data_IF_387826103597
#
_entry.id   IF_387826103597
#
_cell.length_a   1.000
_cell.length_b   1.000
_cell.length_c   1.000
_cell.angle_alpha   90.00
_cell.angle_beta   90.00
_cell.angle_gamma   90.00
#
_symmetry.space_group_name_H-M   'P 1'
#
loop_
_entity.id
_entity.type
_entity.pdbx_description
1 polymer ?
#
# COMPACT_ATOMS: atom_id res chain seq x y z
N UNK A 1 8.97 -51.52 36.94
CA UNK A 1 8.43 -51.24 35.53
C UNK A 1 7.37 -50.10 35.57
N UNK A 2 8.36 -49.12 35.29
CA UNK A 2 8.12 -47.66 35.45
C UNK A 2 7.82 -47.03 33.75
N UNK A 3 6.40 -46.84 34.04
CA UNK A 3 5.38 -46.24 32.76
C UNK A 3 5.47 -44.59 33.18
N UNK A 4 5.94 -43.69 32.09
CA UNK A 4 5.93 -42.30 32.24
C UNK A 4 4.86 -41.89 31.55
N UNK A 5 3.98 -41.17 31.80
CA UNK A 5 2.99 -40.47 30.98
C UNK A 5 3.19 -39.02 31.16
N UNK A 6 3.56 -39.03 29.55
CA UNK A 6 3.96 -37.47 29.34
C UNK A 6 2.22 -36.97 28.71
N UNK A 7 2.07 -35.52 29.41
CA UNK A 7 1.18 -34.54 29.17
C UNK A 7 1.28 -34.59 27.79
N UNK A 8 0.54 -34.53 26.67
CA UNK A 8 0.75 -33.95 25.17
C UNK A 8 -0.27 -32.51 25.37
N UNK A 9 0.61 -31.93 25.77
CA UNK A 9 0.48 -30.30 25.58
C UNK A 9 -0.04 -29.59 24.37
N UNK A 10 -2.21 -30.28 24.00
CA UNK A 10 -2.47 -29.69 22.56
C UNK A 10 -2.71 -28.32 22.34
N UNK A 11 -1.16 -28.04 22.02
CA UNK A 11 -1.37 -26.56 21.63
C UNK A 11 -2.42 -26.33 20.42
N UNK A 12 -4.08 -25.67 20.99
CA UNK A 12 -5.04 -25.21 20.51
C UNK A 12 -4.60 -23.93 19.23
N UNK A 13 -4.06 -23.96 18.36
CA UNK A 13 -4.05 -23.39 17.12
C UNK A 13 -5.59 -23.05 16.69
N UNK A 14 -6.48 -22.26 17.29
CA UNK A 14 -7.46 -21.44 16.84
C UNK A 14 -6.97 -21.06 14.88
N UNK A 15 -7.44 -22.00 14.38
CA UNK A 15 -7.56 -22.01 12.92
C UNK A 15 -8.27 -20.52 12.99
N UNK A 16 -7.86 -19.30 12.70
CA UNK A 16 -9.11 -18.03 12.24
C UNK A 16 -9.83 -18.76 11.13
N UNK A 17 -11.03 -19.31 10.89
CA UNK A 17 -11.73 -19.64 9.98
C UNK A 17 -11.98 -18.47 9.41
N UNK A 18 -11.56 -18.52 7.55
CA UNK A 18 -11.74 -18.10 6.93
C UNK A 18 -13.57 -17.61 7.03
N UNK A 19 -14.25 -16.28 7.29
CA UNK A 19 -15.37 -15.67 7.39
C UNK A 19 -15.17 -14.92 5.80
N UNK A 20 -16.03 -15.84 4.86
CA UNK A 20 -16.24 -15.56 3.77
C UNK A 20 -16.41 -14.02 3.33
N UNK A 21 -16.29 -13.66 1.98
CA UNK A 21 -16.56 -12.24 2.12
C UNK A 21 -17.60 -11.16 3.17
N UNK A 22 -17.61 -10.27 3.25
CA UNK A 22 -18.24 -9.22 3.47
C UNK A 22 -19.08 -8.55 2.83
N UNK A 23 -20.30 -8.39 2.72
CA UNK A 23 -20.69 -6.87 1.90
C UNK A 23 -20.52 -5.42 3.03
N UNK A 24 -20.37 -5.06 1.42
CA UNK A 24 -20.15 -3.30 2.12
C UNK A 24 -21.47 -2.50 2.55
N UNK A 25 -20.58 -1.98 3.77
CA UNK A 25 -21.94 -1.47 4.84
C UNK A 25 -22.11 0.43 4.16
N UNK A 26 -23.51 0.60 3.27
CA UNK A 26 -22.94 1.29 2.31
C UNK A 26 -23.25 2.76 3.18
N UNK A 27 -22.67 4.14 3.01
CA UNK A 27 -23.44 5.14 4.03
C UNK A 27 -22.94 6.58 2.50
N UNK A 28 -24.13 7.27 2.53
CA UNK A 28 -24.04 8.65 1.64
C UNK A 28 -24.00 9.39 1.98
N UNK A 29 -22.91 10.56 2.03
CA UNK A 29 -22.79 11.84 2.01
C UNK A 29 -23.51 12.91 1.46
N UNK A 30 -24.43 12.85 1.14
CA UNK A 30 -25.25 13.34 -0.39
C UNK A 30 -24.46 13.79 -1.79
N UNK A 31 -23.32 12.85 -2.33
CA UNK A 31 -22.97 12.52 -3.43
C UNK A 31 -23.34 11.75 -4.60
N UNK A 32 -22.75 11.32 -5.32
CA UNK A 32 -23.04 10.62 -6.69
C UNK A 32 -23.63 9.23 -6.29
N UNK A 33 -22.57 8.63 -4.71
CA UNK A 33 -22.30 7.19 -4.54
C UNK A 33 -22.47 7.21 -3.51
N UNK A 34 -22.29 6.09 -2.67
CA UNK A 34 -21.50 5.42 -1.50
C UNK A 34 -20.32 5.09 -1.13
N UNK A 35 -19.78 5.29 0.19
CA UNK A 35 -18.54 5.02 0.76
C UNK A 35 -18.82 3.62 0.97
N UNK A 36 -18.13 2.71 2.10
CA UNK A 36 -18.17 1.28 2.68
C UNK A 36 -18.02 1.92 4.19
N UNK A 37 -18.47 1.79 5.10
CA UNK A 37 -18.45 2.04 6.78
C UNK A 37 -17.41 0.69 7.07
N UNK A 38 -16.33 1.25 7.47
CA UNK A 38 -15.45 0.32 8.59
C UNK A 38 -15.64 1.05 9.95
N UNK A 39 -15.31 0.03 10.87
CA UNK A 39 -15.18 0.16 12.36
C UNK A 39 -14.17 -0.74 12.83
N UNK A 40 -14.05 -0.81 14.09
CA UNK A 40 -13.19 -1.63 14.99
C UNK A 40 -14.00 -3.35 14.87
N UNK A 41 -15.10 -3.54 14.53
CA UNK A 41 -16.01 -4.92 14.95
C UNK A 41 -16.12 -5.10 13.49
N UNK A 42 -16.25 -4.16 12.32
CA UNK A 42 -17.30 -4.85 10.92
C UNK A 42 -16.00 -3.92 9.71
N UNK A 43 -15.86 -4.54 8.49
CA UNK A 43 -15.41 -4.06 7.42
C UNK A 43 -15.32 -5.08 6.30
N UNK A 44 -16.00 -4.14 5.28
CA UNK A 44 -16.22 -5.33 3.82
C UNK A 44 -14.96 -5.73 3.53
N UNK A 45 -15.09 -7.21 3.02
CA UNK A 45 -14.11 -8.69 2.58
C UNK A 45 -14.60 -8.68 1.53
N UNK A 46 -13.21 -9.30 0.66
CA UNK A 46 -13.32 -10.35 -0.85
C UNK A 46 -13.17 -11.29 -0.26
N UNK A 47 -14.00 -12.16 -0.83
CA UNK A 47 -13.00 -13.94 -1.05
C UNK A 47 -12.17 -13.85 -1.74
N UNK A 48 -11.39 -15.06 -1.34
CA UNK A 48 -10.41 -15.48 -1.71
C UNK A 48 -10.28 -15.19 -3.52
N UNK A 49 -9.48 -15.25 -4.19
CA UNK A 49 -9.50 -15.40 -5.78
C UNK A 49 -9.69 -17.11 -5.77
N UNK A 50 -10.87 -17.37 -6.49
CA UNK A 50 -10.71 -18.61 -7.09
C UNK A 50 -10.94 -18.66 -8.62
N UNK A 51 -9.78 -19.33 -9.27
CA UNK A 51 -9.54 -19.65 -11.06
C UNK A 51 -11.01 -20.37 -10.93
N UNK A 52 -11.76 -19.46 -12.17
CA UNK A 52 -12.72 -20.46 -12.45
C UNK A 52 -12.60 -21.80 -13.37
N UNK A 53 -13.35 -22.94 -13.32
CA UNK A 53 -12.66 -24.47 -14.33
C UNK A 53 -12.98 -23.67 -15.31
N UNK A 54 -12.35 -24.67 -16.63
CA UNK A 54 -12.49 -24.39 -17.93
C UNK A 54 -13.79 -24.18 -18.66
N UNK A 55 -14.01 -23.06 -19.13
CA UNK A 55 -15.16 -22.62 -19.69
C UNK A 55 -15.80 -21.72 -19.08
N UNK A 56 -15.76 -21.37 -17.45
CA UNK A 56 -16.45 -20.69 -16.98
C UNK A 56 -15.12 -19.53 -16.79
N UNK A 57 -16.00 -18.12 -16.64
CA UNK A 57 -15.47 -16.62 -16.23
C UNK A 57 -16.22 -16.28 -15.01
N UNK A 58 -15.48 -15.53 -14.17
CA UNK A 58 -15.69 -14.06 -12.90
C UNK A 58 -16.09 -12.80 -13.61
N UNK A 59 -17.20 -11.85 -13.11
CA UNK A 59 -16.91 -10.86 -13.26
C UNK A 59 -17.34 -9.91 -11.80
N UNK A 60 -15.82 -9.23 -11.83
CA UNK A 60 -16.09 -8.49 -10.63
C UNK A 60 -16.39 -6.63 -10.94
N UNK A 61 -18.19 -6.21 -10.30
CA UNK A 61 -18.64 -5.10 -11.03
C UNK A 61 -18.64 -4.20 -9.50
N UNK A 62 -18.42 -3.12 -9.67
CA UNK A 62 -18.50 -2.15 -9.23
C UNK A 62 -18.79 -0.82 -10.17
N UNK A 63 -20.03 -0.37 -9.64
CA UNK A 63 -20.95 0.91 -9.83
C UNK A 63 -21.47 1.82 -8.68
N UNK A 64 -21.77 2.95 -9.66
CA UNK A 64 -21.90 4.03 -9.09
C UNK A 64 -23.26 3.99 -8.10
N UNK A 65 -24.28 3.20 -8.86
CA UNK A 65 -25.36 2.40 -7.95
C UNK A 65 -25.22 2.11 -6.77
N UNK A 66 -23.96 1.19 -6.37
CA UNK A 66 -23.63 0.77 -5.14
C UNK A 66 -23.24 -0.35 -5.18
N UNK A 67 -23.01 -1.15 -6.27
CA UNK A 67 -22.47 -2.39 -6.36
C UNK A 67 -20.83 -2.26 -5.95
N UNK A 68 -20.28 -3.16 -5.18
CA UNK A 68 -18.35 -3.38 -4.58
C UNK A 68 -17.93 -4.25 -5.04
N UNK A 69 -17.45 -4.62 -5.67
CA UNK A 69 -16.42 -5.58 -6.30
C UNK A 69 -17.80 -7.23 -6.20
N UNK A 70 -18.80 -6.54 -6.66
CA UNK A 70 -19.66 -7.92 -6.46
C UNK A 70 -19.36 -8.96 -7.74
N UNK A 71 -19.43 -10.23 -6.95
CA UNK A 71 -18.91 -11.30 -8.12
C UNK A 71 -19.74 -11.66 -8.38
N UNK A 72 -20.19 -12.55 -10.17
CA UNK A 72 -20.97 -13.21 -10.43
C UNK A 72 -19.90 -13.87 -11.15
N UNK A 73 -20.68 -14.77 -11.98
CA UNK A 73 -20.15 -15.71 -12.74
C UNK A 73 -21.00 -16.10 -14.14
N UNK A 74 -20.24 -16.56 -15.56
CA UNK A 74 -20.73 -16.72 -16.32
C UNK A 74 -20.08 -18.33 -17.24
N UNK A 75 -20.42 -18.92 -18.45
CA UNK A 75 -19.98 -19.90 -19.60
C UNK A 75 -19.88 -19.03 -20.47
N UNK A 76 -18.53 -19.43 -20.90
CA UNK A 76 -18.28 -19.30 -22.66
C UNK A 76 -18.99 -19.98 -23.47
N UNK A 77 -19.71 -19.62 -24.70
CA UNK A 77 -20.44 -19.77 -25.57
C UNK A 77 -19.29 -19.45 -26.76
N UNK A 78 -20.34 -21.32 -27.60
CA UNK A 78 -19.66 -20.69 -28.95
C UNK A 78 -20.62 -20.32 -29.85
N UNK A 79 -21.22 -19.07 -29.33
CA UNK A 79 -22.29 -18.40 -29.98
C UNK A 79 -21.32 -17.71 -31.57
N UNK A 80 -22.02 -17.68 -32.54
CA UNK A 80 -21.06 -16.35 -33.86
C UNK A 80 -22.10 -14.98 -33.27
N UNK A 81 -21.01 -13.87 -33.23
CA UNK A 81 -21.70 -12.74 -32.56
C UNK A 81 -22.52 -12.32 -34.12
N UNK A 82 -23.74 -11.37 -34.20
CA UNK A 82 -24.21 -10.83 -34.30
C UNK A 82 -23.51 -9.75 -35.58
N UNK A 83 -23.54 -8.91 -36.59
CA UNK A 83 -22.79 -8.11 -36.79
C UNK A 83 -23.50 -6.71 -35.99
N UNK A 84 -24.38 -6.40 -35.07
CA UNK A 84 -25.13 -5.26 -33.98
C UNK A 84 -24.03 -5.60 -32.87
N UNK A 85 -23.03 -6.86 -32.20
CA UNK A 85 -22.82 -7.06 -31.12
C UNK A 85 -21.23 -6.36 -31.01
N UNK A 86 -20.89 -5.81 -30.00
CA UNK A 86 -19.76 -5.77 -29.56
C UNK A 86 -18.69 -6.30 -29.28
N UNK A 87 -17.76 -6.84 -30.09
CA UNK A 87 -16.72 -8.13 -29.69
C UNK A 87 -15.43 -7.45 -29.92
N UNK A 88 -15.03 -7.85 -28.33
CA UNK A 88 -13.33 -7.49 -28.01
C UNK A 88 -12.92 -9.25 -28.34
N UNK A 89 -12.40 -8.74 -29.09
CA UNK A 89 -11.36 -9.87 -29.08
C UNK A 89 -9.73 -9.68 -28.76
N UNK A 90 -9.26 -10.73 -27.88
CA UNK A 90 -8.59 -10.81 -27.43
C UNK A 90 -7.02 -11.85 -28.35
N UNK A 91 -6.02 -11.15 -27.98
CA UNK A 91 -5.30 -11.92 -29.04
C UNK A 91 -3.57 -12.14 -28.14
N UNK A 92 -3.90 -13.38 -27.68
CA UNK A 92 -2.56 -13.95 -26.66
C UNK A 92 -1.19 -14.19 -27.40
N UNK A 93 -1.09 -13.68 -28.63
CA UNK A 93 0.20 -13.89 -29.27
C UNK A 93 0.73 -12.45 -29.44
N UNK A 94 0.39 -11.38 -28.88
CA UNK A 94 0.63 -10.39 -29.39
C UNK A 94 1.20 -9.49 -27.47
N UNK A 95 2.39 -9.71 -27.05
CA UNK A 95 2.65 -9.74 -25.80
C UNK A 95 3.05 -8.23 -25.26
N UNK A 96 2.83 -7.74 -24.41
CA UNK A 96 3.39 -6.08 -24.02
C UNK A 96 3.93 -5.93 -22.89
N UNK A 97 4.06 -4.92 -22.18
CA UNK A 97 4.54 -4.68 -20.83
C UNK A 97 4.29 -5.89 -19.68
N UNK A 98 5.46 -6.19 -18.58
CA UNK A 98 4.98 -6.62 -17.44
C UNK A 98 4.60 -5.84 -16.20
N UNK A 99 3.59 -6.01 -15.80
CA UNK A 99 3.22 -5.24 -14.84
C UNK A 99 3.72 -5.77 -13.26
N UNK A 100 4.74 -4.79 -12.83
CA UNK A 100 5.24 -4.52 -11.32
C UNK A 100 4.04 -4.93 -10.03
N UNK A 101 3.46 -3.87 -10.42
CA UNK A 101 2.29 -3.68 -9.24
C UNK A 101 1.25 -2.49 -9.40
N UNK A 102 0.61 -2.60 -7.76
CA UNK A 102 -0.18 -1.54 -7.38
C UNK A 102 -0.06 -1.03 -6.21
N UNK A 103 -0.51 0.05 -5.82
CA UNK A 103 0.13 0.34 -4.42
C UNK A 103 -0.84 1.96 -3.91
N UNK A 104 0.11 2.22 -3.05
CA UNK A 104 -0.49 3.83 -2.30
C UNK A 104 0.98 4.66 -1.77
N UNK A 105 0.93 5.27 -0.96
CA UNK A 105 2.50 6.12 -0.72
C UNK A 105 2.02 6.05 1.18
N UNK A 106 3.02 5.76 1.99
CA UNK A 106 3.04 5.86 3.25
C UNK A 106 3.51 7.29 3.40
N UNK A 107 2.85 8.52 3.39
CA UNK A 107 3.18 9.97 4.03
C UNK A 107 2.95 9.84 5.43
N UNK A 108 3.49 10.94 6.22
CA UNK A 108 3.60 11.29 7.42
C UNK A 108 1.63 11.78 7.66
N UNK A 109 1.22 12.60 6.90
CA UNK A 109 -0.72 12.49 6.99
C UNK A 109 -1.08 11.16 7.02
N UNK A 110 -0.79 10.19 5.70
CA UNK A 110 -1.23 8.55 5.95
C UNK A 110 -1.15 8.27 7.06
N UNK A 111 -0.02 8.13 7.81
CA UNK A 111 0.32 7.41 8.93
C UNK A 111 -0.30 8.04 10.03
N UNK A 112 -0.22 9.35 10.04
CA UNK A 112 -0.94 9.57 11.41
C UNK A 112 -2.22 9.20 11.83
N UNK A 113 -2.66 9.45 10.30
CA UNK A 113 -4.88 9.02 10.18
C UNK A 113 -4.67 7.50 10.51
N UNK A 114 -3.83 6.57 9.89
CA UNK A 114 -3.81 5.19 10.48
C UNK A 114 -3.56 5.08 11.59
N UNK A 115 -3.25 5.76 12.23
CA UNK A 115 -2.31 5.76 13.60
C UNK A 115 -3.25 6.17 14.93
N UNK A 116 -4.25 6.98 14.62
CA UNK A 116 -4.74 7.45 15.29
C UNK A 116 -6.54 6.85 15.36
N UNK A 117 -6.92 5.95 14.92
CA UNK A 117 -7.44 4.73 15.06
C UNK A 117 -7.40 3.88 15.89
N UNK A 118 -8.31 2.94 16.34
CA UNK A 118 -8.48 2.01 17.27
C UNK A 118 -7.47 0.63 16.58
N UNK A 119 -6.96 0.06 17.51
CA UNK A 119 -5.69 -1.15 17.06
C UNK A 119 -6.83 -2.16 15.81
N UNK A 120 -8.10 -2.35 15.79
CA UNK A 120 -8.60 -3.07 15.35
C UNK A 120 -9.53 -2.33 14.38
N UNK A 121 -9.83 -1.30 13.94
CA UNK A 121 -10.02 -0.37 13.18
C UNK A 121 -8.50 -0.16 12.24
N UNK A 122 -7.50 0.17 12.95
CA UNK A 122 -6.14 -0.16 11.84
C UNK A 122 -6.02 -1.20 11.41
N UNK A 123 -6.42 -2.74 12.09
CA UNK A 123 -6.10 -3.74 11.70
C UNK A 123 -6.78 -3.99 10.29
N UNK A 124 -8.49 -3.74 10.32
CA UNK A 124 -9.13 -3.72 9.12
C UNK A 124 -8.48 -2.77 7.99
N UNK A 125 -8.59 -1.48 8.29
CA UNK A 125 -7.58 -1.33 7.45
C UNK A 125 -6.79 -1.38 6.58
N UNK A 126 -5.44 -1.71 7.26
CA UNK A 126 -4.43 -2.51 6.49
C UNK A 126 -4.94 -3.61 5.67
N UNK A 127 -5.52 -4.39 6.53
CA UNK A 127 -6.20 -5.86 5.24
C UNK A 127 -6.44 -5.30 4.43
N UNK A 128 -7.57 -4.39 4.33
CA UNK A 128 -8.36 -4.15 3.12
C UNK A 128 -7.34 -3.87 1.77
N UNK A 129 -6.35 -3.06 2.19
CA UNK A 129 -5.39 -2.77 1.17
C UNK A 129 -4.27 -4.10 0.69
N UNK A 130 -3.40 -4.72 1.52
CA UNK A 130 -2.93 -5.59 1.41
C UNK A 130 -2.95 -7.21 1.80
N UNK A 131 -4.24 -7.44 2.44
CA UNK A 131 -3.98 -8.94 2.59
C UNK A 131 -5.64 -9.46 1.23
N UNK A 132 -4.92 -10.86 1.19
CA UNK A 132 -5.57 -11.34 0.46
C UNK A 132 -7.15 -11.56 -0.04
N UNK A 133 -7.72 -10.88 1.21
CA UNK A 133 -8.99 -10.98 1.50
C UNK A 133 -9.60 -9.14 1.11
N UNK A 134 -8.43 -8.31 1.06
CA UNK A 134 -8.44 -6.85 0.60
C UNK A 134 -7.93 -7.04 -1.08
N UNK A 135 -7.75 -5.82 -1.35
CA UNK A 135 -7.09 -5.44 -2.34
C UNK A 135 -5.80 -6.04 -3.23
N UNK A 136 -4.83 -6.17 -2.18
CA UNK A 136 -3.38 -7.45 -2.41
C UNK A 136 -2.49 -6.33 -3.38
N UNK A 137 -2.43 -4.97 -2.50
CA UNK A 137 -0.70 -3.99 -2.59
C UNK A 137 -0.14 -4.36 -2.48
N UNK A 138 1.16 -4.49 -3.86
CA UNK A 138 2.57 -4.28 -3.62
C UNK A 138 3.14 -3.64 -3.60
N UNK A 139 2.97 -3.00 -3.72
CA UNK A 139 4.09 -1.06 -4.23
C UNK A 139 3.43 -0.26 -2.69
N UNK A 140 4.66 0.24 -2.50
CA UNK A 140 4.48 1.55 -1.24
C UNK A 140 5.74 2.48 -1.73
N UNK A 141 5.28 3.58 -1.90
CA UNK A 141 5.98 4.73 -2.21
C UNK A 141 6.24 5.13 -0.90
N UNK A 142 7.51 5.58 -0.65
CA UNK A 142 8.05 5.98 0.57
C UNK A 142 8.67 7.63 0.73
N UNK A 143 8.34 8.74 1.00
CA UNK A 143 8.82 9.55 0.94
C UNK A 143 10.12 9.93 2.00
N UNK A 144 10.69 10.26 1.43
CA UNK A 144 12.59 10.37 2.18
C UNK A 144 12.57 12.13 2.87
N UNK A 145 12.36 12.09 4.22
CA UNK A 145 12.11 13.21 4.76
C UNK A 145 10.64 13.63 4.72
N UNK A 146 10.48 15.17 4.86
CA UNK A 146 9.03 15.26 4.79
C UNK A 146 8.42 15.63 3.70
N UNK A 147 7.11 15.79 2.82
CA UNK A 147 6.64 16.01 2.11
C UNK A 147 5.56 17.32 2.36
N UNK A 148 4.47 17.90 1.43
CA UNK A 148 3.42 18.59 1.41
C UNK A 148 2.14 17.98 2.62
N UNK A 149 2.62 16.82 2.34
CA UNK A 149 1.16 15.60 3.48
C UNK A 149 2.65 15.32 4.65
N UNK A 150 3.06 16.67 5.19
CA UNK A 150 4.04 16.31 6.75
C UNK A 150 3.06 17.11 7.72
N UNK A 151 3.67 16.89 8.58
CA UNK A 151 2.95 18.27 9.48
C UNK A 151 3.76 19.13 10.03
N UNK A 152 4.85 18.88 9.84
CA UNK A 152 6.34 19.53 9.95
C UNK A 152 6.92 19.20 8.93
N UNK A 153 8.27 20.36 8.94
CA UNK A 153 9.16 20.31 7.72
C UNK A 153 9.93 19.81 8.44
N UNK A 154 11.16 18.91 7.51
CA UNK A 154 12.38 18.43 8.07
C UNK A 154 13.22 17.39 6.92
N UNK A 155 14.26 17.46 7.16
CA UNK A 155 15.00 16.43 6.65
C UNK A 155 15.86 15.44 7.31
N UNK A 156 16.54 14.29 6.69
CA UNK A 156 17.59 13.33 7.55
C UNK A 156 18.80 14.24 7.78
N UNK A 157 19.22 15.61 7.46
CA UNK A 157 20.69 16.20 7.40
C UNK A 157 20.33 17.49 7.46
N UNK A 158 19.63 17.91 8.65
CA UNK A 158 19.49 19.39 8.89
C UNK A 158 20.65 20.38 9.32
N UNK A 159 21.63 19.62 10.11
CA UNK A 159 22.98 20.28 10.34
C UNK A 159 24.00 20.45 8.91
N UNK A 160 23.60 22.02 9.37
CA UNK A 160 24.46 23.00 8.73
C UNK A 160 26.01 22.32 8.49
N UNK A 161 26.48 22.56 7.09
CA UNK A 161 27.76 21.75 6.74
C UNK A 161 28.16 20.88 6.84
N UNK A 162 27.44 19.90 7.59
CA UNK A 162 27.78 18.08 7.44
C UNK A 162 27.61 17.52 6.42
N UNK A 163 28.91 18.12 5.38
CA UNK A 163 29.39 16.42 3.89
C UNK A 163 29.59 15.92 5.26
N UNK A 164 30.12 15.44 6.15
CA UNK A 164 30.45 14.45 6.38
C UNK A 164 29.05 13.02 7.05
N UNK A 165 28.16 13.87 7.46
CA UNK A 165 26.90 12.94 7.31
C UNK A 165 26.87 12.28 8.80
N UNK A 166 27.93 12.67 9.63
CA UNK A 166 27.81 12.26 11.49
C UNK A 166 26.45 12.62 11.94
N UNK A 167 25.43 13.98 11.29
CA UNK A 167 24.43 14.08 12.14
C UNK A 167 22.82 13.30 11.31
N UNK A 168 22.95 12.25 10.30
CA UNK A 168 22.04 11.97 9.22
C UNK A 168 21.32 10.88 10.57
N UNK A 169 19.72 10.98 10.43
CA UNK A 169 19.11 10.60 11.10
C UNK A 169 17.78 10.21 10.35
N UNK A 170 17.38 9.04 10.59
CA UNK A 170 16.00 8.99 10.29
C UNK A 170 14.90 9.82 11.77
N UNK A 171 13.95 10.51 11.00
CA UNK A 171 12.96 11.05 12.22
C UNK A 171 11.95 10.14 12.69
N UNK A 172 11.13 10.69 14.00
CA UNK A 172 10.15 10.28 14.75
C UNK A 172 8.91 9.63 13.83
N UNK A 173 9.08 10.68 12.51
CA UNK A 173 7.73 10.07 11.63
C UNK A 173 7.82 8.72 10.94
N UNK A 174 9.23 8.09 10.55
CA UNK A 174 9.96 7.43 9.98
C UNK A 174 9.93 6.38 11.31
N UNK A 175 10.55 6.09 12.14
CA UNK A 175 10.62 5.33 13.16
C UNK A 175 9.33 4.77 14.15
N UNK A 176 8.43 5.94 14.58
CA UNK A 176 7.13 5.69 15.30
C UNK A 176 6.40 5.44 14.21
N UNK A 177 6.11 5.70 12.89
CA UNK A 177 4.96 6.10 12.44
C UNK A 177 5.07 5.14 10.62
N UNK A 178 6.18 5.56 9.76
CA UNK A 178 5.95 4.95 8.38
C UNK A 178 6.82 3.57 8.46
N UNK A 179 7.28 2.93 9.64
CA UNK A 179 8.64 1.97 9.06
C UNK A 179 7.52 1.07 10.03
N UNK A 180 6.72 1.13 10.97
CA UNK A 180 6.28 -0.37 11.71
C UNK A 180 4.79 -0.46 10.74
N UNK A 181 4.38 0.93 10.27
CA UNK A 181 3.29 0.35 9.31
C UNK A 181 3.64 -0.82 8.21
N UNK A 182 4.53 0.07 7.64
CA UNK A 182 5.13 -0.85 6.56
C UNK A 182 5.40 -2.31 7.26
N UNK A 183 5.92 -2.92 7.75
CA UNK A 183 6.53 -3.86 8.68
C UNK A 183 4.95 -4.54 8.47
N UNK A 184 3.69 -3.98 9.43
CA UNK A 184 2.59 -4.78 9.55
C UNK A 184 2.12 -4.83 7.87
N UNK A 185 1.87 -4.22 7.05
CA UNK A 185 1.54 -4.65 5.88
C UNK A 185 2.05 -5.62 4.90
N UNK A 186 3.54 -5.45 5.42
CA UNK A 186 4.35 -6.87 5.15
C UNK A 186 4.00 -8.08 5.64
N UNK A 187 3.73 -7.98 7.04
CA UNK A 187 3.29 -9.04 7.66
C UNK A 187 1.48 -9.66 7.34
N UNK A 188 0.72 -8.66 6.66
CA UNK A 188 -0.92 -8.65 6.34
C UNK A 188 -0.62 -9.37 5.05
N UNK A 189 0.73 -9.27 4.25
CA UNK A 189 0.71 -9.53 2.66
C UNK A 189 1.06 -11.23 2.32
N UNK A 190 0.73 -11.70 1.09
CA UNK A 190 0.85 -13.22 1.04
C UNK A 190 2.08 -12.55 -0.74
N UNK A 191 1.75 -11.45 -1.51
CA UNK A 191 2.62 -10.90 -2.36
C UNK A 191 4.04 -9.99 -1.38
N UNK A 192 5.20 -9.95 -2.06
CA UNK A 192 6.07 -9.59 -1.90
C UNK A 192 5.79 -7.89 -2.22
N UNK A 193 6.29 -6.64 -1.06
CA UNK A 193 6.05 -5.69 -1.04
C UNK A 193 6.76 -4.80 -1.38
N UNK A 194 6.98 -4.34 -2.64
CA UNK A 194 8.17 -3.73 -3.35
C UNK A 194 7.92 -1.98 -2.97
N UNK A 195 8.98 -1.71 -1.90
CA UNK A 195 9.28 -0.07 -1.73
C UNK A 195 9.68 0.37 -2.67
N UNK A 196 9.71 1.84 -3.12
CA UNK A 196 10.94 2.85 -3.88
C UNK A 196 10.52 3.85 -2.80
N UNK A 197 11.07 4.87 -2.77
CA UNK A 197 11.76 6.03 -2.02
C UNK A 197 11.48 7.31 -2.73
N UNK A 198 11.47 8.56 -2.72
CA UNK A 198 11.37 9.71 -3.28
C UNK A 198 11.53 10.77 -2.67
N UNK A 199 12.43 11.55 -2.52
CA UNK A 199 12.90 12.97 -1.79
C UNK A 199 12.13 13.86 -2.42
N UNK A 200 11.57 14.89 -1.66
CA UNK A 200 11.21 16.01 -1.99
C UNK A 200 11.80 17.25 -1.73
N UNK A 201 13.05 17.55 -0.74
CA UNK A 201 13.76 18.84 -0.81
C UNK A 201 15.10 17.39 -0.24
N UNK A 202 16.29 18.02 -0.64
CA UNK A 202 17.75 18.39 -0.12
C UNK A 202 17.38 19.15 1.44
N UNK A 203 18.53 19.06 1.98
CA UNK A 203 18.60 19.60 3.57
C UNK A 203 18.81 21.12 2.57
N UNK A 204 18.57 22.40 3.43
CA UNK A 204 18.20 23.83 2.84
C UNK A 204 19.87 24.36 3.24
N UNK A 205 20.80 23.84 3.73
CA UNK A 205 21.87 24.29 4.06
C UNK A 205 22.71 23.80 2.13
N UNK A 206 22.39 22.66 1.18
CA UNK A 206 22.77 22.43 0.38
C UNK A 206 22.30 22.88 -1.14
N UNK A 207 20.91 24.09 -0.80
CA UNK A 207 20.25 24.66 -1.42
C UNK A 207 21.09 25.86 -2.10
N UNK A 208 20.41 26.34 -3.46
CA UNK A 208 21.25 27.64 -3.63
C UNK A 208 20.06 28.80 -2.67
N UNK A 209 19.10 28.69 -2.62
CA UNK A 209 18.00 29.59 -2.20
C UNK A 209 18.10 29.33 -0.61
N UNK A 210 18.89 28.09 -0.02
CA UNK A 210 18.47 28.09 1.46
C UNK A 210 17.74 27.68 2.04
N UNK A 211 16.78 26.99 1.38
CA UNK A 211 15.20 26.83 1.64
C UNK A 211 14.31 26.01 0.95
N UNK A 212 14.00 25.14 2.03
CA UNK A 212 12.87 23.67 1.59
C UNK A 212 12.07 23.73 1.01
N UNK A 213 11.31 25.30 0.38
CA UNK A 213 9.98 25.54 -0.67
C UNK A 213 10.54 26.51 -1.35
N UNK A 214 10.34 26.84 -2.43
CA UNK A 214 10.42 27.69 -3.80
C UNK A 214 11.76 27.45 -4.93
N UNK A 215 11.77 28.32 -5.52
CA UNK A 215 13.34 28.14 -6.45
C UNK A 215 13.98 27.87 -6.43
N UNK A 216 14.91 26.49 -6.27
CA UNK A 216 16.63 26.17 -5.49
C UNK A 216 16.55 24.75 -6.03
N UNK A 217 18.04 24.57 -6.34
CA UNK A 217 18.58 23.52 -6.87
C UNK A 217 19.97 23.45 -5.58
N UNK A 218 20.71 22.29 -6.06
CA UNK A 218 21.53 21.64 -5.52
C UNK A 218 22.60 22.91 -5.66
N UNK A 219 23.63 23.31 -4.59
CA UNK A 219 24.60 24.50 -5.03
C UNK A 219 25.43 23.45 -5.84
N UNK A 220 26.20 24.67 -6.38
CA UNK A 220 27.80 24.15 -7.53
C UNK A 220 26.99 23.16 -8.71
N UNK A 221 27.95 22.00 -8.82
CA UNK A 221 27.59 20.86 -9.92
C UNK A 221 28.19 19.53 -9.68
N UNK A 222 27.02 18.87 -10.23
CA UNK A 222 27.59 17.49 -10.28
C UNK A 222 28.81 16.94 -10.57
N UNK A 223 29.10 16.27 -9.35
CA UNK A 223 30.35 15.62 -9.02
C UNK A 223 31.09 16.50 -7.90
N UNK A 224 30.74 17.30 -7.21
CA UNK A 224 31.28 18.41 -6.46
C UNK A 224 30.77 17.61 -4.71
N UNK A 225 31.04 18.40 -4.07
CA UNK A 225 31.02 18.08 -2.53
C UNK A 225 28.97 18.24 -2.19
N UNK A 226 28.65 18.91 -3.02
CA UNK A 226 27.26 19.07 -2.36
C UNK A 226 26.04 17.91 -3.37
N UNK A 227 26.61 17.91 -4.21
CA UNK A 227 26.18 16.49 -5.08
C UNK A 227 26.60 14.88 -4.85
N UNK A 228 27.52 15.06 -4.61
CA UNK A 228 28.61 13.51 -3.46
C UNK A 228 27.22 13.22 -2.41
N UNK A 229 27.36 14.19 -1.72
CA UNK A 229 26.97 14.43 -0.19
C UNK A 229 25.03 14.02 -0.35
N UNK A 230 24.48 14.65 -1.90
CA UNK A 230 23.60 14.22 -1.51
C UNK A 230 23.00 13.09 -2.35
N UNK A 231 23.84 12.47 -3.33
CA UNK A 231 23.76 10.98 -3.48
C UNK A 231 24.08 10.04 -2.64
N UNK A 232 25.01 10.05 -1.58
CA UNK A 232 25.28 9.65 -0.28
C UNK A 232 23.93 9.44 0.68
N UNK A 233 23.20 10.59 0.81
CA UNK A 233 22.02 10.88 1.72
C UNK A 233 21.11 9.89 1.03
N UNK A 234 21.23 9.21 -0.22
CA UNK A 234 20.13 7.78 -0.64
C UNK A 234 20.49 6.48 0.14
N UNK A 235 22.08 6.57 0.15
CA UNK A 235 22.70 5.42 0.77
C UNK A 235 22.61 5.14 2.20
N UNK A 236 22.71 6.42 2.93
CA UNK A 236 22.54 6.01 4.64
C UNK A 236 21.01 5.49 5.01
#
# INVERSE_FOLDING_TARGET
MWSWFLPILGVLVLARGSSGGRLCAPLNFGQSSVVCQCNATYCDTLDPIVVPSVGNFSVYETSQSGKRLQVTSGTFTKRQPSPMDLVLTLNDKKKFQTIKGFGGAVTDSAALNILSLSDETKENLLRSYFSEEGIGYNILRVPMGSCDFSTRIYTYLDTEGDFSMKTFSLQVEDTKLKIPLIQKAKELSNRSISLFASPWTSPPWMKTNGAITGKGTLKGKPGDQYHKTWANYFIR
#
